data_IF_139550210819
#
_entry.id   IF_139550210819
#
_cell.length_a   1.000
_cell.length_b   1.000
_cell.length_c   1.000
_cell.angle_alpha   90.00
_cell.angle_beta   90.00
_cell.angle_gamma   90.00
#
_symmetry.space_group_name_H-M   'P 1'
#
loop_
_entity.id
_entity.type
_entity.pdbx_description
1 polymer ?
#
# COMPACT_ATOMS: atom_id res chain seq x y z
N UNK A 1 -2.14 6.45 -19.69
CA UNK A 1 -3.00 6.86 -19.79
C UNK A 1 -3.65 7.48 -18.43
N UNK A 2 -4.63 8.25 -18.62
CA UNK A 2 -4.95 9.26 -17.57
C UNK A 2 -6.17 9.54 -17.33
N UNK A 3 -7.02 8.53 -17.55
CA UNK A 3 -8.28 8.94 -17.40
C UNK A 3 -8.78 9.28 -15.70
N UNK A 4 -8.31 8.82 -14.82
CA UNK A 4 -8.54 9.26 -13.52
C UNK A 4 -8.26 10.40 -13.41
N UNK A 5 -7.54 11.44 -13.91
CA UNK A 5 -7.90 12.82 -14.05
C UNK A 5 -8.99 13.31 -14.53
N UNK A 6 -9.63 12.56 -15.05
CA UNK A 6 -10.68 13.57 -16.60
C UNK A 6 -12.36 12.97 -14.93
N UNK A 7 -12.15 12.89 -13.86
CA UNK A 7 -13.32 12.62 -12.87
C UNK A 7 -13.53 14.27 -12.40
N UNK A 8 -14.92 14.54 -12.67
CA UNK A 8 -14.76 16.06 -12.27
C UNK A 8 -15.33 15.44 -10.15
N UNK A 9 -14.70 17.00 -9.71
CA UNK A 9 -14.50 16.80 -8.26
C UNK A 9 -15.95 16.90 -7.72
N UNK A 10 -16.15 16.02 -7.06
CA UNK A 10 -17.64 15.21 -6.26
C UNK A 10 -18.37 14.16 -7.14
N UNK A 11 -18.04 13.66 -8.06
CA UNK A 11 -18.12 12.26 -8.45
C UNK A 11 -17.66 11.20 -7.46
N UNK A 12 -18.45 10.15 -7.79
CA UNK A 12 -18.30 8.74 -7.32
C UNK A 12 -17.78 7.53 -7.78
N UNK A 13 -16.68 7.21 -8.05
CA UNK A 13 -15.92 6.74 -9.01
C UNK A 13 -16.04 4.95 -8.01
N UNK A 14 -16.39 3.85 -8.64
CA UNK A 14 -16.83 2.69 -8.51
C UNK A 14 -15.87 1.62 -9.17
N UNK A 15 -15.06 0.77 -8.24
CA UNK A 15 -13.88 0.10 -8.14
C UNK A 15 -14.05 -1.56 -8.05
N UNK A 16 -14.52 -2.63 -9.22
CA UNK A 16 -14.82 -3.95 -8.46
C UNK A 16 -12.76 -4.29 -8.15
N UNK A 17 -13.35 -5.30 -7.04
CA UNK A 17 -11.72 -5.90 -6.88
C UNK A 17 -12.45 -7.31 -6.93
N UNK A 18 -11.67 -7.88 -7.96
CA UNK A 18 -12.35 -9.04 -8.39
C UNK A 18 -11.73 -10.49 -7.70
N UNK A 19 -11.43 -10.48 -6.34
CA UNK A 19 -10.08 -12.08 -6.30
C UNK A 19 -9.27 -11.04 -4.76
N UNK A 20 -9.27 -11.91 -3.50
CA UNK A 20 -8.56 -11.42 -2.43
C UNK A 20 -7.30 -11.70 -2.87
N UNK A 21 -6.81 -12.15 -3.88
CA UNK A 21 -5.24 -12.36 -4.05
C UNK A 21 -4.51 -13.43 -3.89
N UNK A 22 -5.25 -14.66 -2.98
CA UNK A 22 -4.95 -15.90 -2.78
C UNK A 22 -3.84 -16.44 -3.40
N UNK A 23 -4.77 -16.48 -4.83
CA UNK A 23 -3.81 -17.18 -5.89
C UNK A 23 -2.66 -17.26 -6.58
N UNK A 24 -2.47 -15.51 -5.79
CA UNK A 24 -0.64 -15.07 -6.75
C UNK A 24 0.14 -14.59 -5.46
N UNK A 25 -0.20 -15.15 -4.48
CA UNK A 25 0.78 -15.22 -3.39
C UNK A 25 2.22 -15.46 -3.52
N UNK A 26 2.20 -16.61 -4.74
CA UNK A 26 3.84 -16.92 -5.38
C UNK A 26 3.92 -16.31 -5.93
N UNK A 27 3.21 -15.53 -6.78
CA UNK A 27 3.71 -14.57 -8.03
C UNK A 27 3.60 -13.20 -7.42
N UNK A 28 2.77 -12.06 -8.00
CA UNK A 28 2.89 -10.91 -7.98
C UNK A 28 3.33 -10.33 -6.38
N UNK A 29 2.86 -10.99 -5.45
CA UNK A 29 3.13 -10.99 -4.07
C UNK A 29 4.74 -11.35 -3.46
N UNK A 30 5.13 -11.89 -4.46
CA UNK A 30 6.66 -12.10 -4.45
C UNK A 30 7.96 -11.71 -5.21
N UNK A 31 8.42 -10.92 -4.54
CA UNK A 31 9.69 -10.27 -4.92
C UNK A 31 10.83 -10.76 -5.31
N UNK A 32 10.39 -11.99 -5.33
CA UNK A 32 11.84 -12.93 -6.44
C UNK A 32 11.12 -13.28 -7.90
N UNK A 33 9.76 -13.50 -7.91
CA UNK A 33 9.02 -13.50 -9.34
C UNK A 33 8.98 -12.34 -9.67
N UNK A 34 8.77 -10.94 -8.78
CA UNK A 34 8.58 -9.59 -9.66
C UNK A 34 10.38 -9.60 -10.39
N UNK A 35 11.41 -9.58 -9.55
CA UNK A 35 12.53 -9.22 -10.28
C UNK A 35 13.48 -10.32 -11.29
N UNK A 36 12.65 -11.67 -11.48
CA UNK A 36 12.52 -12.49 -12.65
C UNK A 36 12.48 -12.23 -13.96
N UNK A 37 10.93 -11.49 -13.62
CA UNK A 37 10.41 -10.95 -14.95
C UNK A 37 11.01 -9.31 -15.27
N UNK A 38 11.75 -8.76 -14.51
CA UNK A 38 11.75 -7.18 -14.67
C UNK A 38 10.50 -6.24 -14.67
N UNK A 39 9.98 -6.80 -13.35
CA UNK A 39 8.85 -6.20 -13.18
C UNK A 39 8.68 -5.26 -11.69
N UNK A 40 10.05 -5.57 -10.99
CA UNK A 40 10.13 -5.03 -9.50
C UNK A 40 10.37 -3.46 -9.84
N UNK A 41 10.02 -2.51 -9.23
CA UNK A 41 10.28 -1.37 -9.57
C UNK A 41 10.80 -0.63 -7.48
N UNK A 42 12.06 -0.98 -7.85
CA UNK A 42 12.76 -0.55 -6.43
C UNK A 42 12.65 0.80 -5.84
N UNK A 43 12.49 1.93 -6.79
CA UNK A 43 11.74 3.21 -6.19
C UNK A 43 11.01 3.21 -5.23
N UNK A 44 9.70 2.49 -5.97
CA UNK A 44 8.93 2.55 -5.44
C UNK A 44 8.48 1.62 -4.42
N UNK A 45 9.67 0.57 -3.96
CA UNK A 45 9.26 -0.52 -2.94
C UNK A 45 10.02 -0.13 -1.65
N UNK A 46 11.28 0.78 -2.19
CA UNK A 46 11.76 1.65 -1.31
C UNK A 46 10.76 2.58 -0.48
N UNK A 47 9.63 3.15 -1.41
CA UNK A 47 9.22 3.87 -1.14
C UNK A 47 8.26 3.80 0.06
N UNK A 48 7.77 2.75 -0.06
CA UNK A 48 6.53 1.79 0.43
C UNK A 48 6.99 1.60 2.13
N UNK A 49 8.67 1.04 1.87
CA UNK A 49 8.86 0.53 3.37
C UNK A 49 9.02 1.78 4.11
N UNK A 50 9.31 2.74 3.53
CA UNK A 50 9.49 4.18 4.46
C UNK A 50 8.19 4.43 4.86
N UNK A 51 7.79 4.87 4.40
CA UNK A 51 5.95 4.96 4.75
C UNK A 51 5.27 3.80 5.47
N UNK A 52 5.67 2.40 5.82
CA UNK A 52 5.23 1.83 6.39
C UNK A 52 5.99 1.33 7.97
N UNK A 53 7.33 1.92 7.53
CA UNK A 53 8.21 2.23 8.85
C UNK A 53 7.26 3.58 9.68
N UNK A 54 7.49 4.40 8.93
CA UNK A 54 6.68 5.72 9.59
C UNK A 54 5.41 5.33 9.94
N UNK A 55 4.50 4.84 9.79
CA UNK A 55 3.36 3.90 9.91
C UNK A 55 3.50 3.38 11.55
N UNK A 56 4.39 2.68 11.39
CA UNK A 56 4.63 1.68 12.75
C UNK A 56 5.04 2.39 13.86
N UNK A 57 5.77 3.12 13.36
CA UNK A 57 6.09 4.64 14.31
C UNK A 57 5.32 5.23 15.13
N UNK A 58 4.52 5.84 14.21
CA UNK A 58 3.20 6.44 14.52
C UNK A 58 1.92 6.02 15.12
N UNK A 59 1.56 4.34 14.97
CA UNK A 59 1.26 3.60 16.62
C UNK A 59 1.77 3.41 17.43
N UNK A 60 3.36 3.14 17.19
CA UNK A 60 3.85 3.05 18.44
C UNK A 60 3.36 4.18 19.59
N UNK A 61 3.63 5.62 18.91
CA UNK A 61 4.03 6.76 19.73
C UNK A 61 2.37 7.10 20.25
N UNK A 62 1.26 6.78 19.22
CA UNK A 62 -0.08 7.19 19.78
C UNK A 62 -0.24 5.88 20.84
N UNK A 63 0.29 4.35 20.84
CA UNK A 63 0.24 3.63 22.00
C UNK A 63 0.17 4.44 22.86
N UNK A 64 1.80 4.95 23.10
CA UNK A 64 2.84 5.48 24.18
C UNK A 64 1.76 6.78 24.79
N UNK A 65 0.99 7.48 23.60
CA UNK A 65 0.55 8.80 24.73
C UNK A 65 -0.85 8.19 25.36
N UNK A 66 -1.59 7.21 24.69
CA UNK A 66 -3.02 6.47 24.91
C UNK A 66 -2.64 5.90 26.32
N UNK A 67 -1.42 5.11 26.46
CA UNK A 67 -0.70 4.40 28.05
C UNK A 67 -0.63 5.73 29.02
N UNK A 68 0.11 6.97 28.50
CA UNK A 68 0.31 8.10 29.54
C UNK A 68 -0.85 9.08 30.24
N UNK A 69 -1.46 9.35 28.92
CA UNK A 69 -3.17 10.17 28.91
C UNK A 69 -4.52 9.64 29.07
N UNK A 70 -4.50 8.59 28.65
CA UNK A 70 -6.02 7.89 28.65
C UNK A 70 -6.97 7.95 27.89
N UNK A 71 -6.27 9.39 27.14
CA UNK A 71 -7.63 9.73 25.74
C UNK A 71 -6.67 9.51 24.55
#
# INVERSE_FOLDING_TARGET
>A
MKRLALVEPGSTLVVLVCDAGETYLETVYDDAWLMERGLLNEPAHQRLHRLLAVFEESQRLAAIDYARTGT
#
